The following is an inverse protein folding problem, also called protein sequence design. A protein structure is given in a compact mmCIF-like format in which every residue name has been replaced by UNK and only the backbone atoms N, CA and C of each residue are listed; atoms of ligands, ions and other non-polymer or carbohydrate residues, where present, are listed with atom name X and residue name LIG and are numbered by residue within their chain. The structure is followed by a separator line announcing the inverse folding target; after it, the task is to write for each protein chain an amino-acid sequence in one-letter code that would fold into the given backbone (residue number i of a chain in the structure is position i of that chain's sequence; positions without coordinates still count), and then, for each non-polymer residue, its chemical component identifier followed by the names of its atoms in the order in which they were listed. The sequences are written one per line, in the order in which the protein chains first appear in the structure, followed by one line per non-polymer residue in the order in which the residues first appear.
data_IF_769490247270
#
_entry.id   IF_769490247270
#
_cell.length_a   1.000
_cell.length_b   1.000
_cell.length_c   1.000
_cell.angle_alpha   90.00
_cell.angle_beta   90.00
_cell.angle_gamma   90.00
#
_symmetry.space_group_name_H-M   'P 1'
#
loop_
_entity.id
_entity.type
_entity.pdbx_description
1 polymer ?
#
# COMPACT_ATOMS: atom_id res chain seq x y z
N UNK A 1 -9.74 11.80 -41.88
CA UNK A 1 -9.21 10.57 -41.25
C UNK A 1 -10.08 9.62 -40.69
N UNK A 2 -10.39 8.81 -40.81
CA UNK A 2 -11.65 8.24 -39.98
C UNK A 2 -10.89 6.56 -39.26
N UNK A 3 -10.78 6.60 -38.12
CA UNK A 3 -9.99 5.77 -37.62
C UNK A 3 -11.03 4.38 -37.85
N UNK A 4 -10.70 3.13 -37.78
CA UNK A 4 -12.09 2.42 -38.24
C UNK A 4 -11.03 1.17 -36.28
N UNK A 5 -12.35 1.45 -35.90
CA UNK A 5 -11.77 0.42 -34.84
C UNK A 5 -12.48 -0.66 -35.27
N UNK A 6 -12.11 -2.12 -34.89
CA UNK A 6 -12.37 -3.39 -35.53
C UNK A 6 -13.06 -3.88 -34.21
N UNK A 7 -14.17 -4.46 -34.62
CA UNK A 7 -15.38 -5.00 -33.75
C UNK A 7 -14.86 -6.33 -33.31
N UNK A 8 -14.48 -6.90 -32.18
CA UNK A 8 -13.73 -7.95 -31.38
C UNK A 8 -14.37 -8.03 -30.14
N UNK A 9 -15.52 -8.45 -29.72
CA UNK A 9 -16.07 -8.94 -28.35
C UNK A 9 -15.64 -10.08 -27.51
N UNK A 10 -14.72 -10.68 -28.28
CA UNK A 10 -14.20 -12.48 -27.57
C UNK A 10 -13.03 -11.96 -26.42
N UNK A 11 -11.98 -10.89 -26.86
CA UNK A 11 -10.91 -10.40 -26.36
C UNK A 11 -11.21 -9.72 -25.03
N UNK A 12 -12.53 -9.21 -24.72
CA UNK A 12 -12.97 -8.36 -23.65
C UNK A 12 -13.63 -9.35 -22.72
N UNK A 13 -13.93 -10.78 -22.83
CA UNK A 13 -13.93 -11.43 -22.29
C UNK A 13 -13.32 -12.28 -21.90
N UNK A 14 -12.36 -12.68 -22.29
CA UNK A 14 -11.11 -13.38 -21.60
C UNK A 14 -10.08 -12.49 -20.62
N UNK A 15 -10.13 -11.42 -21.07
CA UNK A 15 -9.44 -10.70 -20.42
C UNK A 15 -9.83 -10.18 -18.69
N UNK A 16 -11.16 -10.28 -18.60
CA UNK A 16 -12.35 -10.14 -17.79
C UNK A 16 -12.04 -11.41 -17.13
N UNK A 17 -11.55 -12.64 -17.25
CA UNK A 17 -11.67 -14.18 -16.87
C UNK A 17 -9.97 -14.27 -16.27
N UNK A 18 -9.57 -14.02 -16.96
CA UNK A 18 -7.93 -13.61 -16.64
C UNK A 18 -7.56 -12.69 -15.42
N UNK A 19 -8.28 -11.52 -15.84
CA UNK A 19 -7.83 -10.70 -14.50
C UNK A 19 -8.16 -11.11 -13.07
N UNK A 20 -9.42 -11.50 -12.63
CA UNK A 20 -10.11 -12.12 -11.93
C UNK A 20 -9.32 -13.60 -11.33
N UNK A 21 -8.80 -14.51 -12.13
CA UNK A 21 -8.06 -15.45 -11.70
C UNK A 21 -6.56 -14.93 -11.23
N UNK A 22 -5.89 -13.52 -12.02
CA UNK A 22 -4.34 -13.50 -11.51
C UNK A 22 -4.66 -12.58 -10.39
N UNK A 23 -5.41 -11.93 -10.12
CA UNK A 23 -6.01 -11.23 -8.91
C UNK A 23 -5.66 -12.62 -7.29
N UNK A 24 -6.77 -13.46 -7.92
CA UNK A 24 -6.69 -14.77 -6.61
C UNK A 24 -5.24 -15.29 -6.30
N UNK A 25 -4.46 -15.42 -7.78
CA UNK A 25 -3.06 -16.50 -7.40
C UNK A 25 -2.36 -15.13 -6.66
N UNK A 26 -2.25 -14.14 -6.77
CA UNK A 26 -1.52 -13.11 -5.99
C UNK A 26 -1.35 -13.16 -4.51
N UNK A 27 -2.60 -13.19 -3.95
CA UNK A 27 -3.18 -13.13 -2.56
C UNK A 27 -3.05 -14.50 -2.02
N UNK A 28 -2.64 -15.91 -3.07
CA UNK A 28 -2.34 -16.79 -2.51
C UNK A 28 -0.22 -17.20 -2.17
N UNK A 29 0.23 -15.60 -2.36
CA UNK A 29 1.95 -16.08 -1.61
C UNK A 29 1.77 -15.99 -0.42
N UNK A 30 3.11 -16.83 0.18
CA UNK A 30 3.04 -17.30 1.27
C UNK A 30 3.37 -15.81 2.28
N UNK A 31 3.27 -15.76 3.21
CA UNK A 31 3.92 -14.20 3.93
C UNK A 31 5.30 -14.61 4.29
N UNK A 32 6.07 -14.12 3.52
CA UNK A 32 7.27 -14.21 3.82
C UNK A 32 7.76 -13.46 5.32
N UNK A 33 7.92 -14.03 5.95
CA UNK A 33 8.96 -13.66 7.47
C UNK A 33 10.08 -14.21 7.60
N UNK A 34 11.11 -13.71 7.16
CA UNK A 34 12.60 -14.55 7.68
C UNK A 34 12.70 -14.15 9.16
N UNK A 35 13.07 -15.32 9.55
CA UNK A 35 12.79 -15.37 11.34
C UNK A 35 14.59 -15.73 11.54
N UNK A 36 15.62 -14.80 12.41
CA UNK A 36 16.51 -15.13 12.56
C UNK A 36 17.18 -15.32 13.86
N UNK A 37 18.21 -16.11 14.37
CA UNK A 37 18.83 -15.92 15.72
C UNK A 37 19.93 -15.15 15.70
N UNK A 38 20.11 -14.33 17.04
CA UNK A 38 21.79 -13.84 17.04
C UNK A 38 22.45 -14.30 18.35
N UNK A 39 23.59 -14.07 18.45
CA UNK A 39 24.77 -14.09 19.60
C UNK A 39 23.50 -15.48 20.17
N UNK A 40 24.12 -16.69 19.63
CA UNK A 40 24.03 -17.81 19.95
C UNK A 40 22.29 -18.19 20.22
N UNK A 41 21.15 -17.40 20.14
CA UNK A 41 20.54 -17.92 20.61
C UNK A 41 19.38 -16.67 21.57
N UNK A 42 20.69 -15.96 22.08
CA UNK A 42 19.98 -14.57 23.08
C UNK A 42 19.38 -13.64 22.41
N UNK A 43 19.26 -13.52 20.97
CA UNK A 43 18.35 -12.12 20.15
C UNK A 43 17.37 -13.10 19.18
N UNK A 44 16.41 -12.96 19.32
CA UNK A 44 15.20 -13.58 17.92
C UNK A 44 14.86 -12.24 18.04
N UNK A 45 15.26 -12.33 16.28
CA UNK A 45 15.03 -11.29 15.25
C UNK A 45 13.97 -11.81 13.70
N UNK A 46 12.97 -10.73 13.79
CA UNK A 46 12.32 -11.30 12.07
C UNK A 46 11.97 -10.05 11.38
N UNK A 47 12.59 -10.35 10.31
CA UNK A 47 12.48 -9.04 9.16
C UNK A 47 10.87 -9.72 8.21
N UNK A 48 10.25 -8.91 7.83
CA UNK A 48 8.72 -9.62 7.47
C UNK A 48 8.23 -8.28 6.65
N UNK A 49 8.47 -8.61 5.11
CA UNK A 49 7.90 -8.19 4.05
C UNK A 49 6.49 -7.81 3.31
N UNK A 50 5.81 -7.24 3.50
CA UNK A 50 4.23 -6.98 3.27
C UNK A 50 4.29 -6.40 1.53
N UNK A 51 4.30 -7.13 0.48
CA UNK A 51 3.60 -6.29 -0.38
C UNK A 51 2.00 -6.36 -0.89
N UNK A 52 1.78 -5.02 -1.20
CA UNK A 52 0.34 -4.97 -2.12
C UNK A 52 0.11 -4.32 -3.41
N UNK A 53 -0.77 -5.04 -4.28
CA UNK A 53 -1.35 -4.14 -5.42
C UNK A 53 -2.42 -3.79 -5.14
N UNK A 54 -2.97 -2.50 -5.96
CA UNK A 54 -4.45 -2.47 -5.91
C UNK A 54 -4.80 -1.58 -7.31
N UNK A 55 -5.90 -2.27 -8.12
CA UNK A 55 -6.20 -1.13 -9.22
C UNK A 55 -7.59 -0.79 -8.86
N UNK A 56 -8.18 0.45 -9.62
CA UNK A 56 -9.50 0.81 -9.45
C UNK A 56 -9.98 1.19 -10.90
N UNK A 57 -10.89 0.08 -11.43
CA UNK A 57 -11.62 0.67 -12.97
C UNK A 57 -13.11 1.33 -12.65
N UNK A 58 -12.97 2.25 -13.59
CA UNK A 58 -14.37 3.00 -13.50
C UNK A 58 -15.48 2.10 -14.57
N UNK A 59 -16.29 1.68 -13.73
CA UNK A 59 -17.54 0.97 -14.25
C UNK A 59 -18.65 1.82 -15.44
N UNK A 60 -18.74 2.70 -15.29
CA UNK A 60 -19.61 3.40 -15.66
C UNK A 60 -18.77 5.04 -16.40
N UNK A 61 -19.69 4.92 -17.43
CA UNK A 61 -19.41 6.69 -18.07
C UNK A 61 -19.72 7.99 -17.14
N UNK A 62 -19.15 9.09 -17.19
CA UNK A 62 -19.65 10.32 -16.65
C UNK A 62 -20.90 10.62 -17.02
N UNK A 63 -22.16 11.02 -16.38
CA UNK A 63 -23.69 11.64 -17.12
C UNK A 63 -23.09 13.13 -16.86
N UNK A 64 -23.11 13.26 -18.31
CA UNK A 64 -23.08 14.96 -18.45
C UNK A 64 -23.97 15.73 -17.90
N UNK A 65 -25.27 15.48 -17.50
CA UNK A 65 -26.64 16.03 -17.26
C UNK A 65 -26.07 16.50 -15.50
N UNK A 66 -25.17 15.76 -14.86
CA UNK A 66 -24.64 16.53 -13.53
C UNK A 66 -23.44 16.83 -13.47
N UNK A 67 -22.78 17.44 -15.18
CA UNK A 67 -21.63 18.27 -15.19
C UNK A 67 -21.72 19.99 -15.56
N UNK A 68 -23.88 20.13 -15.53
CA UNK A 68 -24.35 21.23 -15.80
C UNK A 68 -23.67 21.84 -14.64
N UNK A 69 -22.77 23.69 -14.78
CA UNK A 69 -22.86 24.27 -13.75
C UNK A 69 -22.23 24.49 -12.56
N UNK A 70 -21.81 22.82 -11.81
CA UNK A 70 -20.58 23.03 -10.78
C UNK A 70 -19.07 22.90 -11.23
N UNK A 71 -18.51 24.45 -10.74
CA UNK A 71 -17.67 24.73 -10.50
C UNK A 71 -16.37 23.91 -9.56
N UNK A 72 -17.21 22.31 -9.70
CA UNK A 72 -16.58 21.36 -7.88
C UNK A 72 -16.11 20.35 -8.48
N UNK A 73 -16.12 19.44 -9.49
CA UNK A 73 -16.22 18.20 -9.64
C UNK A 73 -14.80 17.96 -10.40
N UNK A 74 -13.90 18.13 -9.82
CA UNK A 74 -12.33 18.84 -10.42
C UNK A 74 -12.39 17.06 -10.67
N UNK A 75 -12.21 16.40 -9.75
CA UNK A 75 -12.15 14.65 -9.90
C UNK A 75 -12.65 13.53 -10.80
N UNK A 76 -13.62 14.35 -11.42
CA UNK A 76 -14.76 13.29 -11.66
C UNK A 76 -14.44 13.25 -13.52
N UNK A 77 -14.13 14.14 -14.01
CA UNK A 77 -14.21 14.92 -15.66
C UNK A 77 -12.88 14.06 -16.09
N UNK A 78 -11.78 13.78 -15.37
CA UNK A 78 -10.61 13.10 -16.20
C UNK A 78 -10.48 11.61 -16.87
N UNK A 79 -11.57 10.74 -15.80
CA UNK A 79 -11.67 9.15 -16.33
C UNK A 79 -13.07 8.78 -16.95
N UNK A 80 -12.29 8.19 -18.34
CA UNK A 80 -13.64 7.38 -19.10
C UNK A 80 -14.45 5.86 -18.53
N UNK A 81 -15.06 5.77 -19.01
CA UNK A 81 -15.87 4.36 -18.92
C UNK A 81 -14.45 3.04 -19.07
N UNK A 82 -14.43 2.30 -18.25
CA UNK A 82 -13.84 1.33 -18.35
C UNK A 82 -11.80 1.61 -18.13
N UNK A 83 -11.66 2.86 -17.96
CA UNK A 83 -10.65 3.40 -17.59
C UNK A 83 -9.95 2.99 -16.55
N UNK A 84 -8.61 2.73 -15.98
CA UNK A 84 -7.95 2.58 -14.74
C UNK A 84 -7.68 4.09 -14.83
N UNK A 85 -7.89 4.49 -13.09
CA UNK A 85 -7.78 5.61 -12.53
C UNK A 85 -6.92 5.69 -11.60
N UNK A 86 -5.96 4.59 -11.02
CA UNK A 86 -5.29 4.23 -9.92
C UNK A 86 -4.85 2.60 -10.29
N UNK A 87 -3.80 2.95 -10.08
CA UNK A 87 -2.87 1.39 -9.90
C UNK A 87 -1.22 1.50 -8.89
N UNK A 88 -1.49 1.56 -7.83
CA UNK A 88 -0.92 1.57 -6.99
C UNK A 88 0.01 0.67 -6.58
N UNK A 89 1.02 0.27 -6.56
CA UNK A 89 2.24 -0.73 -5.57
C UNK A 89 2.73 -0.55 -4.15
N UNK A 90 2.47 -0.91 -2.99
CA UNK A 90 2.59 -0.55 -1.73
C UNK A 90 3.70 -1.79 -1.41
N UNK A 91 4.16 -1.24 -0.52
CA UNK A 91 5.48 -2.55 0.32
C UNK A 91 5.65 -2.19 1.80
N UNK A 92 5.48 -2.72 2.72
CA UNK A 92 5.84 -2.99 3.72
C UNK A 92 7.01 -3.22 4.62
N UNK A 93 8.26 -2.52 5.38
CA UNK A 93 9.20 -3.63 5.88
C UNK A 93 9.16 -3.56 7.38
N UNK A 94 9.16 -4.41 8.29
CA UNK A 94 9.30 -4.59 9.27
C UNK A 94 10.38 -5.63 10.29
N UNK A 95 11.13 -4.90 11.05
CA UNK A 95 12.10 -5.48 11.45
C UNK A 95 12.01 -5.13 12.65
N UNK A 96 12.15 -6.65 13.56
CA UNK A 96 12.00 -6.64 15.16
C UNK A 96 13.46 -7.78 15.70
N UNK A 97 13.76 -7.24 16.63
CA UNK A 97 14.46 -7.38 17.32
C UNK A 97 14.56 -7.92 18.97
N UNK A 98 14.42 -8.80 19.40
CA UNK A 98 13.86 -9.17 20.54
C UNK A 98 15.20 -9.93 21.22
N UNK A 99 15.77 -9.33 23.10
CA UNK A 99 16.25 -10.13 23.70
C UNK A 99 14.95 -10.45 24.94
N UNK A 100 16.04 -10.76 26.03
CA UNK A 100 15.53 -10.97 27.38
C UNK A 100 14.26 -10.49 27.65
N UNK A 101 14.89 -9.30 28.02
CA UNK A 101 13.89 -8.09 28.49
C UNK A 101 13.88 -6.40 27.69
N UNK A 102 14.39 -6.21 26.21
CA UNK A 102 14.35 -5.62 25.61
C UNK A 102 14.22 -6.10 24.01
N UNK A 103 13.81 -5.14 23.37
CA UNK A 103 13.60 -5.02 21.79
C UNK A 103 13.84 -3.76 21.30
N UNK A 104 13.66 -3.96 20.01
CA UNK A 104 13.95 -3.08 18.61
C UNK A 104 12.56 -3.23 18.27
N UNK A 105 11.95 -2.00 17.61
CA UNK A 105 11.20 -2.53 16.29
C UNK A 105 11.22 -1.19 15.13
N UNK A 106 11.55 -1.56 14.17
CA UNK A 106 11.45 -0.79 13.19
C UNK A 106 9.79 -0.93 11.67
N UNK A 107 9.73 -0.26 11.53
CA UNK A 107 8.74 -0.12 9.97
C UNK A 107 8.76 1.29 8.95
N UNK A 108 9.18 0.38 8.21
CA UNK A 108 9.01 1.36 6.95
C UNK A 108 7.84 0.97 5.82
N UNK A 109 7.46 2.22 5.56
CA UNK A 109 6.43 1.87 4.68
C UNK A 109 7.15 2.32 3.21
N UNK A 110 6.94 1.97 1.67
CA UNK A 110 6.71 2.66 0.63
C UNK A 110 5.45 2.36 -0.58
N UNK A 111 5.58 3.60 -1.39
CA UNK A 111 4.26 3.21 -2.24
C UNK A 111 4.64 3.97 -3.71
N UNK A 112 4.28 3.35 -4.43
CA UNK A 112 4.51 3.61 -6.09
C UNK A 112 3.04 3.35 -6.85
N UNK A 113 2.47 4.94 -7.55
CA UNK A 113 1.24 4.77 -8.03
C UNK A 113 1.90 5.01 -9.37
N UNK A 114 1.73 4.22 -10.72
CA UNK A 114 2.15 4.07 -11.92
C UNK A 114 1.22 5.22 -13.12
N UNK A 115 -0.18 5.08 -12.57
CA UNK A 115 -1.09 5.99 -13.77
C UNK A 115 -0.84 7.58 -12.80
N UNK A 116 -0.51 7.43 -11.86
CA UNK A 116 -0.70 8.93 -11.07
C UNK A 116 1.37 9.84 -12.10
N UNK A 117 1.85 8.72 -12.39
CA UNK A 117 3.03 9.21 -13.08
C UNK A 117 2.94 9.94 -14.57
N UNK A 118 1.73 9.51 -14.82
CA UNK A 118 1.46 9.94 -15.91
C UNK A 118 0.63 11.14 -16.38
N UNK A 119 0.00 11.81 -15.08
CA UNK A 119 -0.68 12.96 -14.79
C UNK A 119 0.81 14.50 -14.99
N UNK A 120 -0.04 15.31 -15.77
CA UNK A 120 1.08 16.48 -15.68
C UNK A 120 0.65 16.99 -14.59
N UNK A 121 1.56 16.37 -13.60
CA UNK A 121 1.52 17.33 -12.01
C UNK A 121 2.16 18.57 -11.57
N UNK A 122 1.80 19.37 -11.24
CA UNK A 122 2.56 20.80 -10.87
C UNK A 122 3.95 19.89 -9.99
N UNK A 123 5.09 20.39 -10.05
CA UNK A 123 6.45 20.21 -9.57
C UNK A 123 6.46 20.04 -8.32
N UNK A 124 5.63 20.48 -7.61
CA UNK A 124 5.66 20.04 -6.05
C UNK A 124 4.76 18.89 -5.42
N UNK A 125 3.85 18.39 -6.82
CA UNK A 125 2.94 17.64 -5.77
C UNK A 125 2.73 16.34 -5.99
N UNK A 126 3.63 16.31 -7.66
CA UNK A 126 4.29 14.51 -8.18
C UNK A 126 4.98 13.70 -7.19
N UNK A 127 5.94 14.43 -5.93
CA UNK A 127 6.73 13.68 -4.92
C UNK A 127 5.62 13.21 -4.38
N UNK A 128 4.29 13.11 -3.75
CA UNK A 128 3.33 12.75 -2.68
C UNK A 128 2.34 12.32 -3.63
N UNK A 129 1.90 12.17 -4.45
CA UNK A 129 1.12 11.42 -5.21
C UNK A 129 1.31 10.16 -6.10
N UNK A 130 2.58 9.90 -6.45
CA UNK A 130 3.25 9.26 -7.42
C UNK A 130 4.41 7.91 -6.49
N UNK A 131 5.02 9.10 -5.70
CA UNK A 131 5.36 7.80 -4.81
C UNK A 131 6.28 8.33 -3.34
N UNK A 132 5.81 7.57 -2.33
CA UNK A 132 6.69 8.31 -1.16
C UNK A 132 7.24 6.93 -0.01
N UNK A 133 8.09 7.44 0.63
CA UNK A 133 8.77 6.55 1.54
C UNK A 133 8.17 7.13 2.62
N UNK A 134 8.33 6.24 4.24
CA UNK A 134 8.18 6.97 5.57
C UNK A 134 8.46 5.74 6.45
N UNK A 135 9.05 5.98 7.63
CA UNK A 135 9.66 5.27 8.51
C UNK A 135 8.10 5.70 9.58
N UNK A 136 7.26 4.70 9.82
CA UNK A 136 6.19 4.44 10.65
C UNK A 136 6.65 4.57 12.07
N UNK A 137 7.77 3.54 12.35
CA UNK A 137 7.60 3.02 13.88
C UNK A 137 9.25 2.91 14.15
N UNK A 138 9.77 3.52 14.66
CA UNK A 138 10.91 3.01 14.97
C UNK A 138 10.93 3.76 16.64
N UNK A 139 11.32 2.30 17.48
CA UNK A 139 11.19 2.56 19.16
C UNK A 139 12.08 1.41 19.76
N UNK A 140 12.63 1.95 20.63
CA UNK A 140 13.13 0.37 21.63
C UNK A 140 12.84 0.14 22.79
N UNK A 141 12.31 -0.49 23.65
CA UNK A 141 12.21 -0.84 24.82
C UNK A 141 12.43 -1.77 25.80
N UNK A 142 12.17 -1.43 27.08
CA UNK A 142 12.65 -2.49 27.87
C UNK A 142 11.35 -2.58 29.17
N UNK A 143 11.67 -3.85 29.76
CA UNK A 143 10.48 -4.32 30.71
C UNK A 143 11.71 -4.74 31.88
N UNK A 144 11.20 -3.88 33.03
CA UNK A 144 11.91 -4.29 34.48
C UNK A 144 11.00 -4.96 35.23
N UNK A 145 11.47 -4.79 36.40
CA UNK A 145 10.19 -5.52 37.88
C UNK A 145 10.27 -7.47 37.93
N UNK A 146 9.79 -7.64 38.77
CA UNK A 146 9.42 -8.62 38.82
C UNK A 146 8.43 -9.14 37.90
N UNK A 147 8.45 -10.21 36.96
CA UNK A 147 7.75 -10.53 36.12
C UNK A 147 7.86 -9.70 35.10
N UNK A 148 8.63 -8.47 34.54
CA UNK A 148 8.41 -7.86 33.72
C UNK A 148 7.33 -6.50 33.46
N UNK A 149 6.55 -6.93 34.78
CA UNK A 149 5.71 -5.69 35.02
C UNK A 149 6.01 -4.37 34.64
N UNK A 150 6.99 -3.86 34.28
CA UNK A 150 7.36 -2.35 33.96
C UNK A 150 7.64 -2.43 32.80
N UNK A 151 7.20 -1.71 31.55
CA UNK A 151 7.38 -1.18 30.07
C UNK A 151 8.38 0.37 30.41
N UNK A 152 9.26 0.70 29.37
CA UNK A 152 9.50 1.92 29.10
C UNK A 152 9.76 1.88 27.57
N UNK A 153 9.18 2.70 26.64
CA UNK A 153 9.62 3.14 25.10
C UNK A 153 10.28 4.36 24.90
N UNK A 154 11.26 4.08 24.32
CA UNK A 154 11.15 5.61 23.36
C UNK A 154 11.80 5.14 21.89
N UNK A 155 10.99 6.26 21.03
CA UNK A 155 11.04 6.54 19.86
C UNK A 155 9.80 6.39 18.96
N UNK A 156 9.51 7.18 17.77
CA UNK A 156 8.35 7.11 17.26
C UNK A 156 7.56 6.15 16.99
N UNK A 157 6.74 6.13 17.95
CA UNK A 157 5.66 4.81 17.86
C UNK A 157 4.34 5.64 17.93
N UNK A 158 3.12 4.71 17.29
CA UNK A 158 2.11 5.15 17.52
C UNK A 158 1.15 4.33 18.82
N UNK A 159 0.83 5.16 19.21
CA UNK A 159 -0.18 5.23 20.37
C UNK A 159 -1.58 4.84 20.26
N UNK A 160 -2.54 4.15 20.87
CA UNK A 160 -3.87 3.52 20.61
C UNK A 160 -4.16 4.06 21.86
N UNK A 161 -4.99 4.78 22.14
CA UNK A 161 -5.59 4.51 23.30
C UNK A 161 -6.77 4.01 23.08
N UNK A 162 -7.72 2.87 23.88
CA UNK A 162 -8.78 2.07 23.92
C UNK A 162 -9.91 3.14 23.27
N UNK A 163 -10.25 2.67 22.02
CA UNK A 163 -11.56 3.15 21.66
C UNK A 163 -12.74 2.17 22.86
N UNK A 164 -13.68 2.37 23.64
CA UNK A 164 -14.52 1.76 24.60
C UNK A 164 -15.66 1.50 24.03
#
# INVERSE_FOLDING_TARGET
MSFNRPKGSAWRKFGRIAAVAAVGAVMAAPAHAVRFKLADGAIDGSFDTTVGWGMNIRTRSHNPTNAGEMTGMYGNRSTAKWEVFNNTFKASHDLSLTGQNWGVFMRGNYFYDADADHEDLPGGTQNKMVSGATFTDAYAYLNFGSDNQFNVRAGKQVISWGEN
#
